data_IF_602542578386
#
_entry.id   IF_602542578386
#
_cell.length_a   1.000
_cell.length_b   1.000
_cell.length_c   1.000
_cell.angle_alpha   90.00
_cell.angle_beta   90.00
_cell.angle_gamma   90.00
#
_symmetry.space_group_name_H-M   'P 1'
#
loop_
_entity.id
_entity.type
_entity.pdbx_description
1 polymer ?
#
# COMPACT_ATOMS: atom_id res chain seq x y z
N UNK A 1 -9.87 10.70 12.49
CA UNK A 1 -10.51 11.27 11.51
C UNK A 1 -11.85 10.96 11.77
N UNK A 2 -13.06 11.74 11.29
CA UNK A 2 -14.40 11.84 11.67
C UNK A 2 -15.25 11.92 10.28
N UNK A 3 -15.88 10.87 9.53
CA UNK A 3 -16.58 11.28 8.62
C UNK A 3 -18.09 11.72 8.91
N UNK A 4 -18.92 13.04 8.94
CA UNK A 4 -19.96 13.45 9.48
C UNK A 4 -21.22 13.62 8.04
N UNK A 5 -22.09 12.71 7.66
CA UNK A 5 -23.02 13.66 7.06
C UNK A 5 -24.45 14.43 7.34
N UNK A 6 -24.99 15.01 7.42
CA UNK A 6 -25.40 16.04 7.90
C UNK A 6 -26.47 16.14 7.43
N UNK A 7 -27.57 16.72 8.49
CA UNK A 7 -28.70 16.46 8.09
C UNK A 7 -29.64 17.43 6.71
N UNK A 8 -28.58 18.67 6.11
CA UNK A 8 -28.83 19.06 4.88
C UNK A 8 -28.21 18.70 3.31
N UNK A 9 -27.70 17.27 3.68
CA UNK A 9 -27.43 16.30 3.32
C UNK A 9 -26.06 17.02 2.72
N UNK A 10 -24.75 16.57 3.91
CA UNK A 10 -23.53 17.04 3.55
C UNK A 10 -22.51 15.61 4.29
N UNK A 11 -21.66 15.15 3.51
CA UNK A 11 -20.42 14.05 3.76
C UNK A 11 -19.34 15.29 4.01
N UNK A 12 -18.82 15.35 5.40
CA UNK A 12 -17.97 16.05 5.51
C UNK A 12 -16.90 14.90 6.07
N UNK A 13 -15.52 15.06 6.04
CA UNK A 13 -14.19 14.45 6.50
C UNK A 13 -13.63 15.89 8.03
N UNK A 14 -13.43 15.39 8.94
CA UNK A 14 -12.54 16.00 9.86
C UNK A 14 -11.08 15.35 10.38
N UNK A 15 -10.88 16.29 11.15
CA UNK A 15 -9.41 15.69 11.06
C UNK A 15 -9.42 15.40 13.09
N UNK A 16 -8.69 15.28 13.38
CA UNK A 16 -8.47 14.97 15.24
C UNK A 16 -9.15 16.23 16.10
N UNK A 17 -8.06 17.41 15.55
CA UNK A 17 -8.64 18.30 15.99
C UNK A 17 -9.78 19.55 15.84
N UNK A 18 -10.88 18.41 15.07
CA UNK A 18 -12.17 19.07 14.88
C UNK A 18 -12.13 20.14 13.52
N UNK A 19 -11.38 19.82 12.28
CA UNK A 19 -11.21 20.89 11.68
C UNK A 19 -11.40 19.70 10.18
N UNK A 20 -12.53 20.58 9.40
CA UNK A 20 -12.92 20.12 8.60
C UNK A 20 -11.97 19.44 7.36
N UNK A 21 -11.63 18.85 7.12
CA UNK A 21 -10.58 17.76 5.81
C UNK A 21 -11.25 17.69 4.49
N UNK A 22 -12.61 17.75 4.50
CA UNK A 22 -13.53 17.79 3.02
C UNK A 22 -14.55 17.73 3.63
N UNK A 23 -15.67 18.23 2.92
CA UNK A 23 -17.14 18.62 2.48
C UNK A 23 -17.46 18.18 1.47
N UNK A 24 -18.84 17.40 1.00
CA UNK A 24 -19.15 17.18 -0.40
C UNK A 24 -21.07 17.12 0.11
N UNK A 25 -21.87 17.70 -0.26
CA UNK A 25 -22.90 17.89 -0.48
C UNK A 25 -23.64 16.99 -1.04
N UNK A 26 -24.78 16.17 -0.59
CA UNK A 26 -26.09 15.43 -1.25
C UNK A 26 -27.46 16.24 -0.92
N UNK A 27 -28.59 15.38 -1.52
CA UNK A 27 -29.97 15.97 -1.01
C UNK A 27 -30.35 14.81 -0.05
N UNK A 28 -31.79 15.16 0.43
CA UNK A 28 -32.41 13.63 1.16
C UNK A 28 -33.65 13.63 0.78
N UNK A 29 -34.17 12.78 0.53
CA UNK A 29 -35.78 12.03 0.93
C UNK A 29 -35.74 10.49 0.86
N UNK A 30 -35.99 10.06 1.69
CA UNK A 30 -37.10 8.74 1.76
C UNK A 30 -37.33 7.36 1.87
N UNK A 31 -37.18 6.65 2.82
CA UNK A 31 -37.91 5.51 3.35
C UNK A 31 -37.09 3.69 2.74
N UNK A 32 -36.30 2.89 4.06
CA UNK A 32 -37.35 2.23 4.18
C UNK A 32 -36.12 0.91 3.70
N UNK A 33 -35.16 0.59 4.89
CA UNK A 33 -35.04 -0.83 4.98
C UNK A 33 -33.15 -1.14 5.08
N UNK A 34 -32.56 -2.00 6.20
CA UNK A 34 -31.57 -2.42 6.97
C UNK A 34 -29.99 -1.61 6.22
N UNK A 35 -29.43 -1.07 6.80
CA UNK A 35 -28.05 -0.61 6.40
C UNK A 35 -27.95 0.18 4.97
N UNK A 36 -28.95 0.59 4.51
CA UNK A 36 -29.36 1.43 2.99
C UNK A 36 -29.07 2.90 3.43
N UNK A 37 -28.42 3.31 3.21
CA UNK A 37 -28.32 5.03 3.30
C UNK A 37 -28.42 5.49 1.63
N UNK A 38 -29.80 5.38 1.36
CA UNK A 38 -30.07 6.15 -0.52
C UNK A 38 -30.69 7.50 -0.19
N UNK A 39 -30.31 8.34 -1.20
CA UNK A 39 -30.71 9.41 -1.23
C UNK A 39 -31.65 9.53 -2.98
N UNK A 40 -32.31 9.89 -3.09
CA UNK A 40 -33.25 10.11 -4.98
C UNK A 40 -33.36 11.33 -4.90
N UNK A 41 -33.60 11.53 -5.98
CA UNK A 41 -34.08 12.53 -6.62
C UNK A 41 -35.80 12.60 -7.43
N UNK A 42 -36.71 13.58 -7.24
CA UNK A 42 -38.13 13.31 -6.87
C UNK A 42 -38.15 14.46 -8.21
N UNK A 43 -38.88 13.84 -8.61
CA UNK A 43 -39.47 14.78 -10.16
C UNK A 43 -41.93 15.04 -9.80
N UNK A 44 -42.04 15.93 -10.10
CA UNK A 44 -43.57 15.87 -9.94
C UNK A 44 -44.36 16.07 -11.41
N UNK A 45 -45.15 14.58 -11.82
CA UNK A 45 -45.90 13.81 -12.50
C UNK A 45 -47.15 15.06 -13.38
N UNK A 46 -47.52 15.12 -14.02
CA UNK A 46 -48.97 15.75 -15.00
C UNK A 46 -49.55 15.61 -13.70
N UNK A 47 -50.17 15.27 -12.80
CA UNK A 47 -51.48 14.96 -12.06
C UNK A 47 -50.35 15.36 -10.34
N UNK A 48 -49.73 16.00 -10.18
CA UNK A 48 -48.69 16.95 -9.28
C UNK A 48 -47.95 15.72 -8.11
N UNK A 49 -48.19 14.72 -8.37
CA UNK A 49 -47.76 14.03 -7.48
C UNK A 49 -46.22 13.39 -7.21
N UNK A 50 -45.47 13.22 -6.62
CA UNK A 50 -43.77 13.35 -6.48
C UNK A 50 -43.44 11.61 -7.04
N UNK A 51 -43.06 11.64 -7.67
CA UNK A 51 -42.14 10.41 -8.10
C UNK A 51 -40.42 10.48 -7.68
N UNK A 52 -40.20 9.54 -8.15
CA UNK A 52 -38.58 9.02 -7.40
C UNK A 52 -37.77 8.85 -8.72
N UNK A 53 -37.27 10.05 -9.01
CA UNK A 53 -35.84 9.86 -9.96
C UNK A 53 -35.10 8.96 -9.67
N UNK A 54 -34.37 7.88 -10.18
CA UNK A 54 -33.08 7.14 -9.98
C UNK A 54 -31.49 8.01 -10.35
N UNK A 55 -31.54 9.20 -11.32
CA UNK A 55 -30.67 9.88 -11.59
C UNK A 55 -30.53 10.63 -10.84
N UNK A 56 -28.93 10.84 -10.57
CA UNK A 56 -28.49 11.55 -9.48
C UNK A 56 -28.46 10.97 -8.23
N UNK A 57 -28.57 9.63 -7.56
CA UNK A 57 -28.75 8.79 -6.43
C UNK A 57 -27.32 8.49 -5.66
N UNK A 58 -27.46 8.17 -4.38
CA UNK A 58 -26.30 7.64 -3.54
C UNK A 58 -26.93 6.91 -3.01
N UNK A 59 -26.32 5.58 -2.97
CA UNK A 59 -26.58 3.91 -1.82
C UNK A 59 -25.76 3.63 -1.36
N UNK A 60 -25.76 3.77 -0.39
CA UNK A 60 -24.61 2.35 0.56
C UNK A 60 -25.06 1.27 0.79
N UNK A 61 -24.33 -0.15 0.67
CA UNK A 61 -24.22 -1.12 0.64
C UNK A 61 -22.72 -1.69 1.25
N UNK A 62 -23.14 -2.02 2.41
CA UNK A 62 -21.23 -2.80 3.47
C UNK A 62 -20.47 -2.02 2.73
N UNK A 63 -19.19 -2.27 2.77
CA UNK A 63 -18.10 -1.54 2.31
C UNK A 63 -18.30 -0.46 1.34
N UNK A 64 -19.43 -0.23 0.53
CA UNK A 64 -19.32 -0.25 -0.97
C UNK A 64 -20.38 1.45 -1.21
N UNK A 65 -19.87 2.39 -1.54
CA UNK A 65 -20.51 3.12 -2.07
C UNK A 65 -21.04 3.25 -3.70
N UNK A 66 -22.32 3.88 -3.88
CA UNK A 66 -23.27 3.63 -5.17
C UNK A 66 -23.47 5.24 -5.36
N UNK A 67 -22.86 5.81 -6.84
CA UNK A 67 -23.25 7.11 -7.37
C UNK A 67 -23.94 6.86 -8.68
N UNK A 68 -25.50 7.01 -8.93
CA UNK A 68 -25.76 6.57 -10.18
C UNK A 68 -25.90 8.11 -10.36
N UNK A 69 -25.32 8.83 -11.54
CA UNK A 69 -25.11 9.85 -12.04
C UNK A 69 -26.16 9.52 -13.34
N UNK A 70 -26.66 10.98 -13.80
CA UNK A 70 -27.22 10.59 -15.34
C UNK A 70 -27.49 9.85 -16.04
N UNK A 71 -25.70 9.06 -16.35
CA UNK A 71 -25.26 8.64 -17.35
C UNK A 71 -23.72 7.40 -17.00
N UNK A 72 -23.78 7.61 -15.51
CA UNK A 72 -22.64 6.49 -15.39
C UNK A 72 -23.45 6.10 -13.88
N UNK A 73 -23.09 4.53 -13.30
CA UNK A 73 -23.07 4.52 -12.22
C UNK A 73 -21.31 4.60 -11.74
N UNK A 74 -21.09 4.69 -10.92
CA UNK A 74 -19.35 4.87 -10.21
C UNK A 74 -19.61 4.24 -8.57
N UNK A 75 -19.48 2.86 -8.68
CA UNK A 75 -18.71 2.24 -7.16
C UNK A 75 -18.05 2.48 -6.50
N UNK A 76 -17.67 3.06 -5.43
CA UNK A 76 -16.29 3.28 -4.79
C UNK A 76 -16.49 1.82 -3.57
N UNK A 77 -15.47 1.34 -2.98
CA UNK A 77 -15.10 0.30 -2.11
C UNK A 77 -13.92 0.46 -1.46
N UNK A 78 -14.52 0.58 0.11
CA UNK A 78 -13.33 0.43 1.11
C UNK A 78 -12.39 -1.19 0.74
N UNK A 79 -11.52 -0.91 0.34
CA UNK A 79 -10.06 -2.10 0.69
C UNK A 79 -10.14 -3.21 1.54
N UNK A 80 -10.24 -4.02 1.98
CA UNK A 80 -10.08 -4.95 2.77
C UNK A 80 -8.67 -4.48 3.28
N UNK A 81 -7.44 -4.79 4.16
CA UNK A 81 -6.43 -4.23 4.72
C UNK A 81 -5.37 -4.83 3.37
N UNK A 82 -5.82 -6.42 3.35
CA UNK A 82 -5.21 -7.09 2.55
C UNK A 82 -4.64 -6.91 1.39
N UNK A 83 -6.25 -6.13 0.77
CA UNK A 83 -6.29 -5.63 -0.56
C UNK A 83 -5.50 -4.37 -1.13
N UNK A 84 -5.44 -3.36 0.18
CA UNK A 84 -4.54 -1.80 0.27
C UNK A 84 -3.17 -2.34 0.01
N UNK A 85 -2.43 -2.83 0.76
CA UNK A 85 -1.14 -3.27 0.65
C UNK A 85 -0.98 -4.24 -1.15
N UNK A 86 -1.91 -4.78 -1.34
CA UNK A 86 -1.51 -5.45 -2.47
C UNK A 86 -1.76 -4.66 -4.00
N UNK A 87 -2.29 -3.68 -3.54
CA UNK A 87 -2.62 -2.85 -4.90
C UNK A 87 -0.93 -1.75 -5.00
N UNK A 88 -1.16 -1.35 -4.00
CA UNK A 88 0.53 -1.30 -4.03
C UNK A 88 1.66 -1.91 -4.79
N UNK A 89 1.72 -3.00 -4.07
CA UNK A 89 2.83 -4.35 -4.50
C UNK A 89 2.33 -3.96 -6.06
N UNK A 90 1.25 -4.50 -6.47
CA UNK A 90 0.88 -4.57 -8.12
C UNK A 90 1.18 -3.91 -8.77
N UNK A 91 1.29 -2.14 -8.58
CA UNK A 91 1.79 -0.78 -8.91
C UNK A 91 2.86 -0.92 -9.02
N UNK A 92 4.11 -1.53 -8.22
CA UNK A 92 5.56 -1.29 -7.87
C UNK A 92 5.59 -0.34 -6.85
N UNK A 93 4.97 0.06 -6.13
CA UNK A 93 5.14 0.90 -4.97
C UNK A 93 5.32 -0.08 -3.73
N UNK A 94 6.51 -0.62 -4.03
CA UNK A 94 7.51 -1.33 -2.73
C UNK A 94 7.73 -0.87 -1.30
N UNK A 95 7.60 0.47 -1.79
CA UNK A 95 7.54 1.43 -0.06
C UNK A 95 6.61 1.64 0.49
N UNK A 96 5.35 1.91 -0.05
CA UNK A 96 4.26 2.49 -0.14
C UNK A 96 3.47 0.65 0.43
N UNK A 97 3.68 -0.39 -0.31
CA UNK A 97 2.85 -1.52 0.35
C UNK A 97 3.74 -1.76 1.74
N UNK A 98 5.22 -1.31 1.88
CA UNK A 98 5.86 -1.68 2.94
C UNK A 98 5.14 -1.03 4.68
N UNK A 99 5.55 0.26 4.18
CA UNK A 99 5.04 1.16 5.17
C UNK A 99 3.71 1.34 5.54
N UNK A 100 2.42 0.78 4.90
CA UNK A 100 1.04 0.47 4.62
C UNK A 100 1.20 -0.82 6.06
N UNK A 101 2.20 -1.74 5.54
CA UNK A 101 1.89 -3.06 6.06
C UNK A 101 2.56 -3.00 7.53
N UNK A 102 3.21 -2.10 7.63
CA UNK A 102 3.38 -1.30 9.50
C UNK A 102 2.61 -0.64 10.03
N UNK A 103 2.16 0.73 9.51
CA UNK A 103 0.68 1.32 9.83
C UNK A 103 -0.22 -0.06 10.06
N UNK A 104 -0.69 -0.99 9.70
CA UNK A 104 -1.38 -1.78 9.72
C UNK A 104 -1.08 -2.44 11.03
N UNK A 105 0.25 -3.01 11.03
CA UNK A 105 0.96 -3.75 11.80
C UNK A 105 1.14 -3.22 13.52
N UNK A 106 1.33 -1.89 12.89
CA UNK A 106 0.87 -1.09 14.87
C UNK A 106 -0.43 -0.66 15.40
N UNK A 107 -1.43 -1.39 14.46
CA UNK A 107 -2.72 -0.40 15.01
C UNK A 107 -2.81 0.68 14.30
N UNK A 108 -2.26 1.52 13.52
CA UNK A 108 -2.36 3.11 13.18
C UNK A 108 -3.02 3.40 12.22
N UNK A 109 -3.94 2.35 11.30
CA UNK A 109 -4.41 2.55 10.14
C UNK A 109 -6.19 2.32 10.76
N UNK A 110 -6.48 3.75 10.20
CA UNK A 110 -7.72 4.23 10.08
C UNK A 110 -8.63 4.01 8.96
N UNK A 111 -10.00 3.59 8.69
CA UNK A 111 -10.78 3.19 8.27
C UNK A 111 -10.83 1.61 7.29
N UNK A 112 -9.82 0.92 8.07
CA UNK A 112 -9.56 -0.51 7.39
C UNK A 112 -10.61 -1.83 7.75
N UNK A 113 -10.63 -2.11 6.75
CA UNK A 113 -12.03 -3.03 6.74
C UNK A 113 -11.32 -4.32 6.85
N UNK A 114 -12.21 -5.81 7.42
CA UNK A 114 -11.51 -7.05 7.66
C UNK A 114 -10.33 -7.47 8.45
N UNK A 115 -9.68 -6.20 9.27
CA UNK A 115 -8.73 -5.91 10.20
C UNK A 115 -9.06 -6.62 12.10
N UNK A 116 -8.60 -7.84 12.19
CA UNK A 116 -9.18 -7.69 13.60
C UNK A 116 -8.90 -6.80 14.86
N UNK A 117 -9.33 -6.61 15.81
CA UNK A 117 -9.68 -5.08 16.76
C UNK A 117 -8.93 -5.44 17.77
N UNK A 118 -7.90 -6.53 18.10
CA UNK A 118 -7.11 -6.55 19.27
C UNK A 118 -5.62 -6.40 17.88
N UNK A 119 -4.86 -5.95 19.05
CA UNK A 119 -2.76 -5.51 18.78
C UNK A 119 -2.64 -6.91 18.35
N UNK A 120 -2.66 -8.45 19.47
CA UNK A 120 -2.26 -9.25 19.13
C UNK A 120 -2.25 -10.12 17.65
N UNK A 121 -3.93 -10.27 18.04
CA UNK A 121 -4.54 -10.67 16.60
C UNK A 121 -4.35 -9.84 15.25
N UNK A 122 -4.09 -8.92 15.08
CA UNK A 122 -3.38 -8.06 14.04
C UNK A 122 -2.08 -8.72 13.51
N UNK A 123 -1.20 -8.61 14.74
CA UNK A 123 0.29 -9.29 14.60
C UNK A 123 0.17 -10.78 14.39
N UNK A 124 -0.77 -11.58 14.56
CA UNK A 124 -1.04 -12.99 14.24
C UNK A 124 -1.79 -13.13 12.85
N UNK A 125 -2.51 -12.00 12.08
CA UNK A 125 -3.13 -12.16 10.73
C UNK A 125 -1.94 -11.31 9.76
N UNK A 126 -0.99 -10.24 10.53
CA UNK A 126 -0.39 -9.65 9.36
C UNK A 126 1.22 -10.45 9.25
N UNK A 127 1.30 -10.68 10.40
CA UNK A 127 2.86 -11.15 10.26
C UNK A 127 3.51 -12.41 9.23
N UNK A 128 2.42 -13.33 8.52
CA UNK A 128 2.74 -14.18 7.70
C UNK A 128 3.02 -13.19 6.47
N UNK A 129 2.17 -12.04 6.22
CA UNK A 129 1.82 -11.27 4.96
C UNK A 129 3.13 -10.19 5.17
N UNK A 130 3.59 -9.74 5.93
CA UNK A 130 5.11 -8.96 6.02
C UNK A 130 6.15 -9.78 5.76
N UNK A 131 6.27 -11.03 6.47
CA UNK A 131 7.50 -12.13 5.70
C UNK A 131 7.13 -12.15 4.50
N UNK A 132 6.12 -12.48 3.77
CA UNK A 132 6.19 -12.53 2.44
C UNK A 132 6.47 -11.36 1.91
N UNK A 133 5.64 -10.37 1.87
CA UNK A 133 5.61 -8.92 1.30
C UNK A 133 7.68 -8.73 1.15
N UNK A 134 8.42 -8.46 2.61
CA UNK A 134 9.56 -8.50 2.79
C UNK A 134 10.55 -9.26 1.53
N UNK A 135 10.37 -10.60 1.85
CA UNK A 135 10.63 -11.58 1.12
C UNK A 135 10.82 -11.44 -0.54
N UNK A 136 9.62 -11.03 -1.26
CA UNK A 136 9.42 -10.83 -2.54
C UNK A 136 9.95 -9.62 -2.72
N UNK A 137 10.15 -8.48 -2.01
CA UNK A 137 10.82 -7.36 -2.36
C UNK A 137 12.41 -7.12 -2.27
N UNK A 138 12.67 -8.29 -2.05
CA UNK A 138 14.26 -8.72 -1.59
C UNK A 138 14.91 -9.53 -2.85
N UNK A 139 13.46 -10.28 -3.47
CA UNK A 139 13.74 -10.86 -4.10
C UNK A 139 13.47 -10.38 -5.95
N UNK A 140 12.71 -9.49 -5.63
CA UNK A 140 12.41 -8.74 -7.05
C UNK A 140 13.33 -7.93 -7.21
N UNK A 141 14.06 -6.68 -6.30
CA UNK A 141 14.87 -6.04 -6.30
C UNK A 141 16.14 -6.45 -6.75
N UNK A 142 17.00 -7.60 -6.46
CA UNK A 142 18.09 -9.00 -6.50
C UNK A 142 18.07 -8.88 -7.90
N UNK A 143 16.44 -9.97 -8.53
CA UNK A 143 16.28 -10.15 -9.80
C UNK A 143 16.63 -8.42 -10.60
N UNK A 144 16.08 -7.57 -10.12
CA UNK A 144 16.08 -6.23 -11.00
C UNK A 144 17.70 -6.23 -11.40
N UNK A 145 18.24 -6.37 -10.26
CA UNK A 145 19.92 -5.64 -10.08
C UNK A 145 20.89 -6.81 -10.98
N UNK A 146 20.19 -7.50 -11.18
CA UNK A 146 20.81 -9.24 -11.59
C UNK A 146 20.71 -8.69 -12.89
N UNK A 147 19.42 -8.22 -13.47
CA UNK A 147 18.98 -8.41 -15.34
C UNK A 147 19.82 -6.63 -15.55
N UNK A 148 19.67 -5.41 -15.18
CA UNK A 148 20.01 -4.40 -15.46
C UNK A 148 21.51 -4.25 -15.31
N UNK A 149 22.07 -5.03 -15.09
CA UNK A 149 23.64 -5.43 -14.70
C UNK A 149 24.36 -5.90 -15.75
N UNK A 150 23.63 -7.41 -16.39
CA UNK A 150 23.55 -8.40 -17.19
C UNK A 150 23.70 -7.47 -18.60
N UNK A 151 22.58 -6.45 -18.68
CA UNK A 151 22.24 -5.65 -19.96
C UNK A 151 23.60 -4.65 -20.16
N UNK A 152 24.18 -4.13 -19.02
CA UNK A 152 25.57 -3.36 -19.29
C UNK A 152 27.12 -3.85 -19.70
N UNK A 153 26.99 -5.31 -19.29
CA UNK A 153 28.55 -6.18 -19.78
C UNK A 153 27.99 -6.20 -21.25
N UNK A 154 27.00 -6.40 -21.69
CA UNK A 154 26.97 -6.90 -23.46
C UNK A 154 26.75 -5.56 -24.68
N UNK A 155 27.67 -4.79 -24.40
CA UNK A 155 27.94 -3.48 -25.05
C UNK A 155 29.35 -3.77 -25.39
N UNK A 156 29.82 -4.33 -26.86
CA UNK A 156 31.36 -4.46 -27.08
C UNK A 156 31.90 -3.17 -27.32
N UNK A 157 32.24 -2.40 -27.04
CA UNK A 157 33.16 -1.03 -28.08
C UNK A 157 34.43 -1.21 -26.51
N UNK A 158 35.82 -1.02 -27.56
CA UNK A 158 37.08 -1.17 -27.58
C UNK A 158 37.93 -1.02 -26.00
N UNK A 159 38.84 -1.46 -26.51
CA UNK A 159 39.96 -1.65 -25.16
C UNK A 159 40.61 -0.32 -25.08
N UNK A 160 40.07 0.06 -23.98
CA UNK A 160 41.12 1.33 -23.42
C UNK A 160 40.55 1.92 -22.22
N UNK A 161 40.69 2.01 -20.97
CA UNK A 161 40.26 2.38 -19.50
C UNK A 161 39.47 1.32 -19.02
N UNK A 162 39.22 0.10 -19.10
CA UNK A 162 37.90 -0.48 -18.31
C UNK A 162 38.43 -1.26 -16.88
N UNK A 163 39.40 -0.52 -15.90
CA UNK A 163 39.40 -0.43 -14.40
C UNK A 163 38.99 0.65 -13.74
N UNK A 164 38.91 1.86 -14.28
CA UNK A 164 38.12 3.50 -13.63
C UNK A 164 36.37 2.96 -13.71
N UNK A 165 35.67 2.26 -14.67
CA UNK A 165 34.63 2.03 -15.10
C UNK A 165 34.10 1.05 -14.46
N UNK A 166 34.51 0.35 -14.60
CA UNK A 166 34.41 -1.35 -13.75
C UNK A 166 34.46 -1.07 -12.26
N UNK A 167 35.53 -0.25 -11.60
CA UNK A 167 34.89 0.53 -10.43
C UNK A 167 34.17 1.28 -9.85
N UNK A 168 33.45 2.17 -10.87
CA UNK A 168 32.65 2.88 -10.65
C UNK A 168 30.78 1.81 -10.73
N UNK A 169 30.77 0.89 -11.91
CA UNK A 169 29.58 0.14 -12.20
C UNK A 169 29.37 -0.55 -10.33
N UNK A 170 30.67 -1.51 -9.93
CA UNK A 170 30.64 -2.14 -8.60
C UNK A 170 30.03 -1.51 -7.55
N UNK A 171 30.55 -0.03 -7.71
CA UNK A 171 30.30 1.23 -6.29
C UNK A 171 28.46 0.87 -6.43
N UNK A 172 27.92 1.19 -7.61
CA UNK A 172 27.05 1.74 -7.86
C UNK A 172 25.64 0.36 -7.87
N UNK A 173 26.05 -0.69 -7.90
CA UNK A 173 25.56 -1.87 -7.66
C UNK A 173 25.46 -2.13 -6.11
N UNK A 174 26.80 -2.00 -5.47
CA UNK A 174 26.66 -2.04 -3.70
C UNK A 174 26.14 -1.28 -3.12
N UNK A 175 25.98 -0.31 -3.71
CA UNK A 175 24.62 0.74 -3.41
C UNK A 175 23.35 0.19 -2.77
N UNK A 176 22.91 -0.12 -4.07
CA UNK A 176 21.94 -0.58 -4.46
C UNK A 176 21.49 -1.76 -3.24
N UNK A 177 22.59 -3.04 -3.19
CA UNK A 177 22.42 -3.81 -2.33
C UNK A 177 22.34 -3.34 -0.90
N UNK A 178 23.47 -2.47 -1.25
CA UNK A 178 23.17 -1.68 0.56
C UNK A 178 21.65 -1.17 1.24
N UNK A 179 21.25 -0.56 -0.09
CA UNK A 179 19.85 -0.26 0.03
C UNK A 179 18.64 -1.02 0.54
N UNK A 180 18.55 -2.19 -0.04
CA UNK A 180 17.75 -3.04 0.52
C UNK A 180 17.78 -3.36 1.81
N UNK A 181 19.08 -4.11 1.87
CA UNK A 181 19.66 -4.50 3.21
C UNK A 181 19.44 -3.42 4.20
N UNK A 182 19.59 -2.28 4.33
CA UNK A 182 18.47 -1.06 5.15
C UNK A 182 17.20 -1.39 5.42
N UNK A 183 16.49 -1.16 4.14
CA UNK A 183 14.97 -1.60 4.14
C UNK A 183 14.80 -2.54 5.36
N UNK A 184 15.33 -3.75 4.63
CA UNK A 184 15.47 -5.26 5.65
C UNK A 184 15.42 -4.96 6.86
N UNK A 185 16.37 -4.77 7.56
CA UNK A 185 16.86 -4.80 8.41
C UNK A 185 15.99 -3.51 9.28
N UNK A 186 15.64 -2.46 8.84
CA UNK A 186 14.82 -1.36 9.29
C UNK A 186 12.94 -1.87 9.77
N UNK A 187 13.12 -2.94 8.85
CA UNK A 187 11.67 -3.55 9.14
C UNK A 187 11.59 -4.78 9.69
N UNK A 188 12.65 -5.52 10.02
CA UNK A 188 12.58 -6.91 10.47
C UNK A 188 12.86 -6.30 12.37
N UNK A 189 13.90 -5.20 12.26
CA UNK A 189 14.02 -4.93 14.02
C UNK A 189 12.94 -4.25 14.20
N UNK A 190 11.74 -3.30 13.65
CA UNK A 190 10.77 -2.94 13.71
C UNK A 190 9.63 -3.74 14.06
N UNK A 191 9.64 -5.05 13.59
CA UNK A 191 8.43 -5.94 14.02
C UNK A 191 9.51 -7.38 14.80
N UNK A 192 10.64 -7.17 15.69
CA UNK A 192 11.28 -8.00 16.26
C UNK A 192 11.23 -9.41 15.72
N UNK A 193 11.22 -9.40 14.47
CA UNK A 193 11.97 -10.99 13.85
C UNK A 193 13.06 -10.79 13.24
N UNK A 194 14.12 -10.79 14.29
CA UNK A 194 15.50 -10.66 13.83
C UNK A 194 15.59 -12.52 12.91
N UNK A 195 15.05 -13.59 13.32
CA UNK A 195 15.15 -14.62 12.84
C UNK A 195 15.05 -14.91 11.28
N UNK A 196 13.93 -13.65 10.72
CA UNK A 196 13.70 -14.02 9.50
C UNK A 196 14.39 -13.12 8.36
N UNK A 197 15.19 -11.42 9.29
CA UNK A 197 16.52 -10.95 8.83
C UNK A 197 18.20 -12.15 8.71
N UNK A 198 17.93 -13.11 9.85
CA UNK A 198 19.61 -13.78 9.67
C UNK A 198 18.99 -14.82 9.16
N UNK A 199 17.99 -15.82 8.96
CA UNK A 199 17.70 -16.75 8.39
C UNK A 199 17.78 -16.63 7.10
N UNK A 200 16.31 -15.96 6.93
CA UNK A 200 15.81 -16.05 5.21
C UNK A 200 16.58 -14.84 4.87
N UNK A 201 16.39 -13.52 4.76
CA UNK A 201 17.04 -12.54 4.21
C UNK A 201 19.13 -12.55 4.19
N UNK A 202 19.17 -12.95 5.04
CA UNK A 202 20.44 -12.88 4.78
C UNK A 202 20.96 -14.09 4.27
N UNK A 203 20.48 -15.12 3.89
CA UNK A 203 20.64 -16.11 3.21
C UNK A 203 20.94 -15.63 1.38
N UNK A 204 19.97 -14.73 1.49
CA UNK A 204 19.84 -14.09 -0.02
C UNK A 204 21.20 -13.46 -0.18
N UNK A 205 21.36 -12.38 0.81
CA UNK A 205 22.75 -11.60 0.57
C UNK A 205 23.88 -12.24 0.41
N UNK A 206 24.44 -13.83 1.26
CA UNK A 206 25.02 -14.74 0.77
C UNK A 206 25.40 -14.98 -0.37
N UNK A 207 24.01 -15.56 -1.18
CA UNK A 207 23.49 -16.56 -2.27
C UNK A 207 24.45 -15.31 -3.25
N UNK A 208 23.95 -13.92 -3.58
CA UNK A 208 24.52 -12.93 -3.94
C UNK A 208 26.37 -12.50 -3.84
N UNK A 209 26.52 -12.69 -2.59
CA UNK A 209 27.69 -12.36 -2.48
C UNK A 209 28.54 -13.79 -3.10
N UNK A 210 28.37 -14.95 -3.16
CA UNK A 210 29.29 -15.17 -4.06
C UNK A 210 29.87 -14.97 -5.63
N UNK A 211 28.96 -14.18 -6.11
CA UNK A 211 29.01 -13.38 -7.29
C UNK A 211 29.62 -12.25 -6.97
N UNK A 212 29.63 -11.71 -6.02
CA UNK A 212 30.15 -10.23 -5.50
C UNK A 212 30.72 -9.89 -3.91
N UNK A 213 32.11 -10.00 -3.97
CA UNK A 213 33.28 -9.79 -2.98
C UNK A 213 33.08 -8.13 -2.38
N UNK A 214 32.34 -8.23 -0.98
CA UNK A 214 31.83 -6.98 -0.93
C UNK A 214 30.51 -6.90 0.41
N UNK A 215 29.70 -7.09 -0.37
CA UNK A 215 28.27 -7.21 0.30
C UNK A 215 28.02 -7.39 1.45
N UNK A 216 28.60 -8.56 2.47
CA UNK A 216 28.08 -9.19 3.56
C UNK A 216 29.04 -8.21 4.95
N UNK A 217 29.60 -7.22 4.24
CA UNK A 217 30.41 -6.12 5.56
C UNK A 217 29.40 -5.38 5.77
N UNK A 218 28.38 -4.48 4.55
CA UNK A 218 27.84 -3.29 4.40
C UNK A 218 26.33 -4.09 5.17
N UNK A 219 26.10 -5.10 5.69
CA UNK A 219 24.73 -5.80 6.00
C UNK A 219 25.36 -5.86 7.42
N UNK A 220 26.17 -6.31 7.43
CA UNK A 220 26.57 -6.85 8.77
C UNK A 220 26.93 -5.50 9.67
N UNK A 221 27.65 -4.21 9.41
CA UNK A 221 28.27 -2.75 9.77
C UNK A 221 26.51 -2.13 9.86
N UNK A 222 25.16 -2.45 9.63
CA UNK A 222 24.47 -1.78 10.08
C UNK A 222 23.94 -2.51 10.78
N UNK A 223 23.59 -3.93 11.17
CA UNK A 223 23.30 -4.61 12.39
C UNK A 223 24.15 -4.29 13.93
N UNK A 224 25.49 -3.90 13.91
CA UNK A 224 26.22 -3.44 14.86
C UNK A 224 26.28 -2.35 14.98
N UNK A 225 25.97 -1.39 15.11
CA UNK A 225 25.64 0.16 15.54
C UNK A 225 23.88 0.58 15.71
#
# INVERSE_FOLDING_TARGET
MLVVLTSTGQLNLFAKDGTVIHQTSFGVDGIGGDELLSYHTHFVNIYGNPEKGYHNSIAIRGTSIYILGPTHLIVSRLLPWKERILVLRKAGDWMGALNMAMTLYDGHAHGVVDLPRTLDAIHEAIMPFLEELLTSYVDEVFSYISVAFCNQIGKPDQPNDSNSRSNSVNSEIKEQYTRVGGVAVEFCCHIKRTDILFDKIFSKFIDVHVQQRGIVFAFCGRILF
#
